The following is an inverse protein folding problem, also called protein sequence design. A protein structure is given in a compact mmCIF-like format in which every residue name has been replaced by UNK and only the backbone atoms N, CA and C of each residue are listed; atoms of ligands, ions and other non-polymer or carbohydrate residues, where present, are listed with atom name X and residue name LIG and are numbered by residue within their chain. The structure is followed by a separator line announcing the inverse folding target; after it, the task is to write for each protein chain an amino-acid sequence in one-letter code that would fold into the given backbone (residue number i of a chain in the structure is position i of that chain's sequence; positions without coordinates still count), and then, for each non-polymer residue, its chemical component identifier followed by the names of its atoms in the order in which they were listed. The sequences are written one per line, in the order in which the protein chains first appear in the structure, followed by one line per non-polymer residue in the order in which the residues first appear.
data_IF_882636751499
#
_entry.id   IF_882636751499
#
_cell.length_a   1.000
_cell.length_b   1.000
_cell.length_c   1.000
_cell.angle_alpha   90.00
_cell.angle_beta   90.00
_cell.angle_gamma   90.00
#
_symmetry.space_group_name_H-M   'P 1'
#
loop_
_entity.id
_entity.type
_entity.pdbx_description
1 polymer ?
#
# COMPACT_ATOMS: atom_id res chain seq x y z
N UNK A 1 -14.42 -21.95 20.88
CA UNK A 1 -13.65 -21.13 21.45
C UNK A 1 -12.70 -20.88 20.89
N UNK A 2 -12.40 -19.34 20.23
CA UNK A 2 -11.44 -19.36 19.25
C UNK A 2 -10.07 -18.47 20.13
N UNK A 3 -9.39 -19.70 20.22
CA UNK A 3 -7.81 -18.76 20.84
C UNK A 3 -7.80 -18.00 19.57
N UNK A 4 -7.46 -16.50 19.94
CA UNK A 4 -7.14 -15.33 19.46
C UNK A 4 -6.25 -15.53 18.01
N UNK A 5 -6.57 -15.61 17.04
CA UNK A 5 -5.29 -15.57 15.75
C UNK A 5 -3.82 -15.48 16.26
N UNK A 6 -4.42 -14.07 16.71
CA UNK A 6 -2.94 -13.24 17.03
C UNK A 6 -1.80 -13.83 17.88
N UNK A 7 -2.81 -14.47 19.19
CA UNK A 7 -2.06 -15.37 20.20
C UNK A 7 -1.34 -16.49 19.73
N UNK A 8 -2.19 -17.58 18.42
CA UNK A 8 -1.80 -18.88 18.12
C UNK A 8 -0.34 -18.14 17.37
N UNK A 9 -0.26 -17.02 16.84
CA UNK A 9 0.96 -16.95 15.87
C UNK A 9 1.72 -16.39 17.32
N UNK A 10 1.52 -15.79 17.90
CA UNK A 10 2.98 -15.38 19.12
C UNK A 10 3.33 -16.65 19.89
N UNK A 11 2.64 -17.31 20.01
CA UNK A 11 2.75 -18.61 21.04
C UNK A 11 3.70 -19.77 19.83
N UNK A 12 3.22 -19.69 18.81
CA UNK A 12 4.16 -20.66 17.48
C UNK A 12 5.66 -20.04 17.63
N UNK A 13 6.09 -18.45 17.32
CA UNK A 13 7.10 -17.99 17.62
C UNK A 13 7.29 -17.73 18.81
N UNK A 14 7.11 -17.63 19.94
CA UNK A 14 7.55 -18.35 21.18
C UNK A 14 8.20 -19.95 21.23
N UNK A 15 7.83 -20.47 20.43
CA UNK A 15 8.07 -22.08 20.81
C UNK A 15 9.45 -22.19 19.73
N UNK A 16 9.31 -21.53 18.26
CA UNK A 16 10.30 -21.31 17.04
C UNK A 16 11.41 -20.92 17.54
N UNK A 17 11.10 -19.92 18.92
CA UNK A 17 12.55 -18.89 19.37
C UNK A 17 13.82 -19.89 19.28
N UNK A 18 13.86 -20.81 19.92
CA UNK A 18 15.18 -21.60 20.27
C UNK A 18 15.49 -22.13 19.14
N UNK A 19 15.24 -22.84 18.18
CA UNK A 19 15.69 -23.56 16.72
C UNK A 19 15.94 -22.61 15.72
N UNK A 20 14.96 -21.58 15.50
CA UNK A 20 15.14 -20.42 14.57
C UNK A 20 16.22 -19.47 15.01
N UNK A 21 16.71 -19.13 16.53
CA UNK A 21 17.71 -17.97 17.15
C UNK A 21 19.03 -19.33 17.25
N UNK A 22 18.95 -20.43 17.05
CA UNK A 22 20.20 -21.25 16.49
C UNK A 22 20.62 -21.40 15.07
N UNK A 23 19.56 -21.07 14.21
CA UNK A 23 19.78 -20.77 12.74
C UNK A 23 20.39 -19.98 12.65
N UNK A 24 19.60 -18.48 13.09
CA UNK A 24 19.90 -17.23 13.06
C UNK A 24 21.33 -16.76 13.27
N UNK A 25 21.58 -17.10 14.47
CA UNK A 25 23.10 -16.66 15.53
C UNK A 25 24.23 -17.27 14.23
N UNK A 26 24.02 -18.54 13.50
CA UNK A 26 25.22 -18.94 12.60
C UNK A 26 25.57 -17.94 11.77
N UNK A 27 24.34 -17.52 11.28
CA UNK A 27 24.00 -16.76 9.89
C UNK A 27 25.05 -15.24 10.10
N UNK A 28 25.09 -15.00 11.25
CA UNK A 28 25.49 -13.54 12.10
C UNK A 28 27.30 -14.05 11.86
N UNK A 29 27.78 -15.33 11.99
CA UNK A 29 29.48 -14.97 12.08
C UNK A 29 29.39 -15.40 10.32
N UNK A 30 28.61 -15.92 9.39
CA UNK A 30 29.02 -16.23 7.86
C UNK A 30 28.88 -14.96 7.03
N UNK A 31 28.51 -15.40 5.58
CA UNK A 31 28.87 -14.51 4.53
C UNK A 31 27.45 -14.05 3.84
N UNK A 32 26.03 -14.82 4.88
CA UNK A 32 24.78 -14.13 4.59
C UNK A 32 25.11 -12.64 5.53
N UNK A 33 25.54 -12.29 7.07
CA UNK A 33 25.85 -11.11 7.57
C UNK A 33 26.29 -10.05 6.96
N UNK A 34 27.74 -10.41 6.03
CA UNK A 34 28.35 -9.57 4.95
C UNK A 34 27.47 -9.10 3.90
N UNK A 35 26.72 -10.24 3.13
CA UNK A 35 25.94 -9.68 2.27
C UNK A 35 24.95 -8.84 3.32
N UNK A 36 23.94 -9.01 3.68
CA UNK A 36 23.43 -7.63 4.25
C UNK A 36 23.65 -6.43 4.86
N UNK A 37 25.06 -6.46 5.43
CA UNK A 37 25.44 -5.41 5.54
C UNK A 37 25.98 -4.67 4.47
N UNK A 38 26.91 -5.44 3.12
CA UNK A 38 26.49 -4.65 1.66
C UNK A 38 25.47 -3.90 1.02
N UNK A 39 23.92 -4.58 1.52
CA UNK A 39 22.61 -4.53 0.77
C UNK A 39 22.26 -3.55 1.30
N UNK A 40 22.15 -3.50 2.88
CA UNK A 40 21.42 -2.60 3.77
C UNK A 40 22.46 -0.98 3.37
N UNK A 41 23.59 -0.83 3.42
CA UNK A 41 24.56 0.12 3.03
C UNK A 41 24.53 0.89 1.23
N UNK A 42 23.93 -0.08 0.49
CA UNK A 42 23.59 0.26 -0.34
C UNK A 42 21.94 1.04 -0.94
N UNK A 43 21.23 0.65 0.19
CA UNK A 43 19.74 0.86 -0.07
C UNK A 43 19.84 2.06 1.26
N UNK A 44 20.12 2.33 2.45
CA UNK A 44 20.17 2.96 3.67
C UNK A 44 20.55 4.41 3.14
N UNK A 45 19.58 5.74 3.30
CA UNK A 45 20.10 6.80 2.91
C UNK A 45 21.72 7.34 3.41
N UNK A 46 22.61 7.92 2.95
CA UNK A 46 23.72 8.68 2.67
C UNK A 46 24.06 9.86 4.16
N UNK A 47 24.30 9.74 5.37
CA UNK A 47 24.19 10.67 5.91
C UNK A 47 25.31 10.98 6.91
N UNK A 48 25.74 12.06 7.29
CA UNK A 48 26.57 12.07 8.28
C UNK A 48 26.50 12.16 9.77
N UNK A 49 24.87 11.40 10.35
CA UNK A 49 25.00 10.92 11.44
C UNK A 49 24.47 9.39 11.68
N UNK A 50 24.40 8.80 12.34
CA UNK A 50 23.63 7.65 12.56
C UNK A 50 22.28 7.50 12.47
N UNK A 51 21.39 7.02 11.55
CA UNK A 51 19.90 6.98 11.45
C UNK A 51 19.07 5.86 12.42
N UNK A 52 18.22 6.39 12.56
CA UNK A 52 17.50 6.17 13.73
C UNK A 52 16.20 4.67 12.74
N UNK A 53 16.69 3.45 12.99
CA UNK A 53 16.30 2.64 12.28
C UNK A 53 15.34 1.65 13.24
N UNK A 54 14.13 1.34 12.73
CA UNK A 54 13.64 0.60 13.23
C UNK A 54 12.92 -0.93 12.42
N UNK A 55 13.84 -2.15 13.21
CA UNK A 55 13.30 -3.30 12.70
C UNK A 55 11.95 -3.93 13.01
N UNK A 56 11.44 -4.18 12.47
CA UNK A 56 9.67 -4.46 12.55
C UNK A 56 9.56 -6.48 12.62
N UNK A 57 9.58 -7.03 13.12
CA UNK A 57 9.44 -8.27 13.53
C UNK A 57 10.77 -9.10 13.40
N UNK A 58 11.56 -7.99 14.22
CA UNK A 58 12.58 -8.40 14.49
C UNK A 58 13.57 -9.99 14.33
N UNK A 59 12.77 -10.75 15.35
CA UNK A 59 12.88 -12.08 15.83
C UNK A 59 13.76 -11.92 16.14
N UNK A 60 14.92 -12.96 16.01
CA UNK A 60 16.50 -13.22 17.02
C UNK A 60 17.51 -12.16 16.61
N UNK A 61 16.76 -10.66 16.29
CA UNK A 61 17.63 -9.60 15.99
C UNK A 61 18.82 -9.21 14.84
N UNK A 62 18.72 -10.46 13.97
CA UNK A 62 19.39 -10.65 13.09
C UNK A 62 19.84 -8.48 12.24
N UNK A 63 18.53 -8.84 11.82
CA UNK A 63 18.59 -7.48 10.86
C UNK A 63 18.71 -6.53 11.79
N UNK A 64 18.15 -6.16 12.90
CA UNK A 64 19.07 -4.85 13.48
C UNK A 64 20.39 -5.10 13.88
N UNK A 65 21.23 -6.28 14.18
CA UNK A 65 22.83 -6.15 14.60
C UNK A 65 23.28 -5.97 13.07
N UNK A 66 22.70 -6.40 12.44
CA UNK A 66 23.23 -5.39 11.01
C UNK A 66 23.28 -4.16 10.68
N UNK A 67 22.40 -3.57 11.00
CA UNK A 67 22.24 -2.10 11.35
C UNK A 67 23.11 -1.15 12.22
N UNK A 68 23.12 -2.16 12.72
CA UNK A 68 23.64 -2.01 14.85
C UNK A 68 25.36 -1.46 14.02
N UNK A 69 25.58 -2.64 13.25
CA UNK A 69 26.95 -2.44 13.06
C UNK A 69 27.84 -1.87 11.77
N UNK A 70 26.50 -1.46 11.05
CA UNK A 70 26.70 -0.52 10.14
C UNK A 70 26.89 1.19 10.61
N UNK A 71 27.00 1.27 12.11
CA UNK A 71 26.79 2.34 13.36
C UNK A 71 25.37 3.54 13.65
N UNK A 72 24.22 2.96 12.86
CA UNK A 72 23.14 3.11 13.38
C UNK A 72 22.47 3.29 14.65
N UNK A 73 21.39 3.98 15.24
CA UNK A 73 20.95 3.69 16.13
C UNK A 73 19.45 3.09 16.10
N UNK A 74 19.22 1.44 16.46
CA UNK A 74 18.26 1.22 15.97
C UNK A 74 17.51 0.53 17.67
N UNK A 75 16.04 0.71 17.13
CA UNK A 75 15.10 -0.24 17.49
C UNK A 75 14.75 -0.93 17.29
N UNK A 76 14.31 -2.25 17.99
CA UNK A 76 13.72 -3.27 17.43
C UNK A 76 12.23 -3.98 17.96
N UNK A 77 11.48 -4.40 17.14
CA UNK A 77 9.89 -4.52 17.47
C UNK A 77 9.43 -6.14 17.28
N UNK A 78 9.01 -7.04 18.51
CA UNK A 78 8.65 -7.88 18.16
C UNK A 78 7.32 -8.50 18.71
N UNK A 79 6.53 -9.06 18.61
CA UNK A 79 5.54 -9.30 19.42
C UNK A 79 5.80 -11.07 20.61
N UNK A 80 6.78 -11.58 20.01
CA UNK A 80 7.35 -12.69 20.61
C UNK A 80 8.18 -12.05 21.71
N UNK A 81 8.00 -12.45 23.42
CA UNK A 81 9.10 -12.12 24.06
C UNK A 81 10.56 -12.88 24.23
N UNK A 82 9.59 -14.08 23.75
CA UNK A 82 11.10 -15.53 23.70
C UNK A 82 11.94 -14.65 22.77
N UNK A 83 11.83 -14.68 21.15
CA UNK A 83 12.52 -13.85 20.41
C UNK A 83 13.60 -12.77 20.69
N UNK A 84 12.75 -11.60 21.44
CA UNK A 84 13.56 -10.40 22.11
C UNK A 84 14.32 -10.75 23.28
N UNK A 85 14.25 -11.92 24.00
CA UNK A 85 14.92 -12.30 24.64
C UNK A 85 16.32 -12.53 24.46
N UNK A 86 16.41 -13.71 22.95
CA UNK A 86 17.33 -14.11 22.56
C UNK A 86 18.21 -13.29 21.20
N UNK A 87 17.23 -12.06 21.04
CA UNK A 87 17.83 -11.23 20.05
C UNK A 87 18.87 -10.06 20.90
N UNK A 88 18.08 -9.87 22.88
CA UNK A 88 19.08 -9.11 23.30
C UNK A 88 20.25 -9.86 23.73
N UNK A 89 20.37 -11.37 23.51
CA UNK A 89 21.61 -11.92 24.47
C UNK A 89 22.12 -11.92 22.87
N UNK A 90 21.65 -12.39 21.41
CA UNK A 90 22.74 -12.40 20.32
C UNK A 90 23.82 -10.72 20.36
N UNK A 91 23.03 -9.68 20.71
CA UNK A 91 23.17 -7.77 20.23
C UNK A 91 24.12 -7.83 20.96
N UNK A 92 23.60 -8.31 22.66
CA UNK A 92 25.01 -8.45 23.66
C UNK A 92 26.48 -9.19 23.04
N UNK A 93 26.15 -10.15 22.62
CA UNK A 93 27.73 -11.08 22.17
C UNK A 93 28.15 -10.66 21.26
N UNK A 94 27.59 -9.68 20.49
CA UNK A 94 28.27 -8.70 19.50
C UNK A 94 28.52 -7.75 19.56
N UNK A 95 28.39 -6.98 20.52
CA UNK A 95 28.95 -5.72 21.51
C UNK A 95 28.37 -4.87 20.97
N UNK A 96 26.60 -4.86 20.59
CA UNK A 96 26.31 -3.98 20.50
C UNK A 96 24.65 -3.79 21.60
N UNK A 97 24.32 -2.75 21.39
CA UNK A 97 23.45 -1.92 22.67
C UNK A 97 22.13 -1.26 21.56
N UNK A 98 21.24 -1.74 21.81
CA UNK A 98 20.07 -1.68 20.79
C UNK A 98 18.85 -1.66 21.97
N UNK A 99 17.63 -1.19 21.69
CA UNK A 99 16.49 -1.21 22.38
C UNK A 99 15.60 -2.24 21.73
N UNK A 100 15.13 -3.43 22.45
CA UNK A 100 14.37 -4.24 22.27
C UNK A 100 13.14 -3.69 22.98
N UNK A 101 11.72 -3.83 22.36
CA UNK A 101 10.66 -3.61 22.60
C UNK A 101 9.45 -4.55 22.27
N UNK A 102 8.98 -5.02 22.99
CA UNK A 102 7.54 -5.89 22.74
C UNK A 102 6.59 -5.30 22.38
N UNK A 103 5.94 -5.22 21.01
CA UNK A 103 4.93 -4.70 20.81
C UNK A 103 4.18 -5.26 19.23
N UNK A 104 3.05 -5.19 19.21
CA UNK A 104 2.22 -5.12 17.84
C UNK A 104 2.57 -4.55 16.83
N UNK A 105 3.15 -5.18 15.73
CA UNK A 105 3.36 -3.90 14.71
C UNK A 105 2.04 -3.57 13.69
N UNK A 106 0.88 -3.90 14.13
CA UNK A 106 -0.51 -3.58 13.66
C UNK A 106 -0.60 -2.11 14.54
N UNK A 107 0.07 -2.05 15.58
CA UNK A 107 0.00 -0.86 16.52
C UNK A 107 1.10 -1.04 17.13
N UNK A 108 1.91 0.93 17.08
CA UNK A 108 3.29 0.70 18.02
C UNK A 108 3.14 1.93 18.50
N UNK A 109 3.55 1.67 19.95
CA UNK A 109 3.95 2.89 20.79
C UNK A 109 4.89 3.88 20.21
N UNK A 110 4.74 4.08 19.31
CA UNK A 110 5.93 5.10 18.89
C UNK A 110 5.30 6.56 18.30
N UNK A 111 5.06 7.93 18.37
CA UNK A 111 5.35 9.23 17.49
C UNK A 111 5.40 8.79 16.06
N UNK A 112 4.81 9.53 15.50
CA UNK A 112 4.51 10.02 13.75
C UNK A 112 5.76 10.41 13.75
N UNK A 113 6.57 9.74 12.88
CA UNK A 113 7.83 10.92 12.04
C UNK A 113 8.66 10.16 13.12
N UNK A 114 8.83 9.45 13.66
CA UNK A 114 10.18 9.02 14.40
C UNK A 114 11.33 8.67 14.48
N UNK A 115 11.11 7.60 12.66
CA UNK A 115 12.29 6.86 12.74
C UNK A 115 12.97 7.29 11.43
N UNK A 116 14.03 7.30 10.73
CA UNK A 116 14.75 7.80 9.21
C UNK A 116 14.69 6.21 8.48
N UNK A 117 15.00 5.42 8.96
CA UNK A 117 14.34 3.94 8.19
C UNK A 117 13.53 2.95 8.99
N UNK A 118 12.87 1.96 8.41
CA UNK A 118 12.13 1.33 9.02
C UNK A 118 12.29 -0.30 7.68
N UNK A 119 12.68 -1.57 8.54
CA UNK A 119 13.15 -2.46 7.78
C UNK A 119 12.02 -3.96 8.40
N UNK A 120 11.27 -4.51 8.08
CA UNK A 120 10.76 -6.01 7.87
C UNK A 120 11.72 -7.02 6.99
N UNK A 121 12.04 -8.44 7.78
CA UNK A 121 12.18 -9.23 7.02
C UNK A 121 12.04 -10.65 7.07
N UNK A 122 11.29 -10.81 6.81
CA UNK A 122 10.33 -12.50 6.50
C UNK A 122 9.02 -12.33 7.58
N UNK A 123 8.53 -10.82 7.79
CA UNK A 123 7.80 -10.71 8.64
C UNK A 123 6.46 -10.27 8.28
N UNK A 124 5.91 -9.80 7.07
CA UNK A 124 4.62 -9.62 6.51
C UNK A 124 4.04 -10.69 5.82
N UNK A 125 4.54 -11.85 5.94
CA UNK A 125 3.89 -13.15 5.53
C UNK A 125 3.12 -13.27 6.81
N UNK A 126 3.31 -13.30 7.86
CA UNK A 126 2.79 -13.49 9.19
C UNK A 126 2.08 -13.04 9.91
N UNK A 127 1.46 -12.07 9.62
CA UNK A 127 0.76 -11.01 10.00
C UNK A 127 -0.56 -11.06 9.70
N UNK A 128 -1.78 -10.49 10.74
CA UNK A 128 -3.44 -10.48 10.45
C UNK A 128 -3.45 -9.73 9.16
N UNK A 129 -3.08 -8.56 9.76
CA UNK A 129 -3.25 -7.11 8.47
C UNK A 129 -2.41 -6.86 8.07
N UNK A 130 -1.75 -7.01 6.23
CA UNK A 130 -0.46 -6.43 6.02
C UNK A 130 -0.69 -4.97 5.44
N UNK A 131 -1.98 -4.98 5.34
CA UNK A 131 -1.91 -3.42 5.06
C UNK A 131 -2.05 -2.54 5.89
N UNK A 132 -2.61 -2.73 7.21
CA UNK A 132 -2.65 -2.18 8.70
C UNK A 132 -1.36 -1.95 9.06
N UNK A 133 -0.31 -2.98 8.88
CA UNK A 133 0.98 -2.73 9.37
C UNK A 133 2.05 -1.88 8.33
N UNK A 134 1.43 -2.34 7.00
CA UNK A 134 2.18 -0.65 5.87
C UNK A 134 1.33 0.50 6.70
N UNK A 135 0.47 0.76 6.79
CA UNK A 135 0.21 2.21 7.74
C UNK A 135 0.49 2.57 8.40
N UNK A 136 1.42 1.88 9.64
CA UNK A 136 2.03 1.90 10.67
C UNK A 136 3.03 2.04 10.35
N UNK A 137 3.87 1.49 9.49
CA UNK A 137 4.84 2.01 8.96
C UNK A 137 5.43 3.15 8.35
N UNK A 138 4.06 3.38 7.63
CA UNK A 138 4.11 4.76 6.93
C UNK A 138 4.40 5.97 7.82
N UNK A 139 3.56 5.69 9.06
CA UNK A 139 2.79 6.54 10.11
C UNK A 139 4.30 6.90 10.86
N UNK A 140 4.97 6.28 11.66
CA UNK A 140 6.45 6.12 11.98
C UNK A 140 7.38 7.06 11.22
N UNK A 141 7.75 6.59 10.12
CA UNK A 141 8.48 7.12 9.17
C UNK A 141 8.01 8.53 8.85
N UNK A 142 9.59 9.25 9.19
CA UNK A 142 9.69 10.74 8.98
C UNK A 142 9.30 11.42 7.48
N UNK A 143 8.87 12.62 6.91
CA UNK A 143 9.04 12.63 5.35
C UNK A 143 10.36 12.10 5.08
N UNK A 144 10.57 11.74 4.05
CA UNK A 144 11.90 11.33 3.12
C UNK A 144 12.28 10.55 4.02
N UNK A 145 11.76 9.21 5.34
CA UNK A 145 12.14 8.57 5.35
C UNK A 145 11.67 7.38 4.29
N UNK A 146 13.16 6.15 4.23
CA UNK A 146 12.35 4.72 3.54
C UNK A 146 11.99 3.67 4.45
N UNK A 147 11.12 2.95 3.55
CA UNK A 147 10.93 1.39 4.51
C UNK A 147 11.98 -0.14 3.28
N UNK A 148 12.59 -0.42 3.91
CA UNK A 148 13.08 -1.67 3.65
C UNK A 148 12.40 -3.12 3.31
N UNK A 149 11.45 -4.00 2.48
CA UNK A 149 10.93 -4.92 2.92
C UNK A 149 11.69 -6.54 1.77
N UNK A 150 12.45 -7.04 3.23
CA UNK A 150 12.51 -8.53 2.15
C UNK A 150 11.64 -9.81 2.84
N UNK A 151 10.99 -10.07 1.92
CA UNK A 151 10.19 -11.26 2.27
C UNK A 151 9.85 -12.98 0.66
N UNK A 152 9.28 -13.27 1.36
CA UNK A 152 8.80 -14.05 0.37
C UNK A 152 7.64 -14.27 -0.44
N UNK A 153 6.65 -15.13 -1.11
CA UNK A 153 5.72 -15.06 -1.49
C UNK A 153 5.14 -16.51 -0.54
N UNK A 154 5.42 -16.97 0.97
CA UNK A 154 5.17 -17.68 1.56
C UNK A 154 3.50 -18.53 2.01
N UNK A 155 2.88 -17.40 1.00
CA UNK A 155 0.92 -17.38 0.94
C UNK A 155 0.79 -18.86 -0.05
N UNK A 156 1.16 -18.57 -1.28
CA UNK A 156 1.09 -19.31 -2.21
C UNK A 156 2.30 -20.75 -2.58
N UNK A 157 3.29 -20.90 -1.98
CA UNK A 157 4.31 -21.67 -1.90
C UNK A 157 4.51 -21.81 -0.43
N UNK A 158 3.95 -23.17 0.34
CA UNK A 158 4.11 -24.04 1.37
C UNK A 158 5.54 -24.17 1.58
N UNK A 159 5.92 -24.17 2.67
CA UNK A 159 7.56 -24.03 3.39
C UNK A 159 7.40 -26.28 3.39
N UNK A 160 8.43 -25.98 2.53
CA UNK A 160 8.90 -27.84 2.11
C UNK A 160 9.65 -28.24 3.68
N UNK A 161 10.16 -27.83 4.37
CA UNK A 161 10.86 -28.25 5.37
C UNK A 161 12.01 -29.47 5.22
N UNK A 162 12.53 -29.39 4.31
CA UNK A 162 13.24 -30.50 3.84
C UNK A 162 14.97 -30.29 5.14
N UNK A 163 14.73 -31.25 5.91
CA UNK A 163 15.66 -31.63 7.14
C UNK A 163 15.13 -31.72 8.21
N UNK A 164 13.87 -30.94 8.40
CA UNK A 164 13.32 -30.20 9.81
C UNK A 164 12.93 -31.75 10.76
N UNK A 165 13.25 -31.78 11.92
CA UNK A 165 12.47 -33.19 12.54
C UNK A 165 11.18 -33.13 12.67
N UNK A 166 10.57 -34.24 12.98
CA UNK A 166 9.30 -34.42 12.97
C UNK A 166 8.43 -33.52 13.64
N UNK A 167 9.11 -32.78 14.92
CA UNK A 167 8.43 -31.68 16.09
C UNK A 167 8.35 -30.51 15.11
N UNK A 168 9.48 -30.28 14.28
CA UNK A 168 9.44 -28.89 13.49
C UNK A 168 8.48 -28.90 12.52
N UNK A 169 8.45 -30.14 11.58
CA UNK A 169 7.32 -30.35 10.59
C UNK A 169 5.80 -30.44 11.19
N UNK A 170 5.77 -31.04 12.67
CA UNK A 170 4.19 -30.62 13.23
C UNK A 170 4.15 -28.93 13.02
N UNK A 171 5.00 -28.30 13.35
CA UNK A 171 5.35 -26.90 13.67
C UNK A 171 5.07 -25.92 12.58
N UNK A 172 5.42 -26.71 11.46
CA UNK A 172 5.17 -25.94 10.15
C UNK A 172 3.94 -26.39 9.78
N UNK A 173 3.36 -27.59 10.03
CA UNK A 173 2.18 -27.85 9.37
C UNK A 173 0.86 -26.68 10.40
N UNK A 174 0.84 -26.48 11.57
CA UNK A 174 0.18 -25.90 12.26
C UNK A 174 0.60 -24.03 12.06
N UNK A 175 2.16 -23.63 11.29
CA UNK A 175 1.95 -22.55 10.52
C UNK A 175 1.31 -22.34 9.34
N UNK A 176 1.48 -23.50 8.52
CA UNK A 176 0.55 -23.54 7.14
C UNK A 176 -0.82 -23.19 7.27
N UNK A 177 -1.65 -24.29 8.43
CA UNK A 177 -2.89 -24.43 8.64
C UNK A 177 -3.54 -22.30 9.57
N UNK A 178 -2.42 -21.66 10.31
CA UNK A 178 -3.13 -20.73 10.30
C UNK A 178 -2.82 -19.52 9.18
N UNK A 179 -1.80 -19.67 8.80
CA UNK A 179 -1.19 -18.57 7.27
C UNK A 179 -2.40 -18.95 5.74
N UNK A 180 -2.39 -19.90 6.08
CA UNK A 180 -3.23 -20.31 4.86
C UNK A 180 -5.07 -19.35 4.61
N UNK A 181 -5.11 -18.72 6.48
CA UNK A 181 -6.57 -17.84 6.13
C UNK A 181 -6.07 -16.73 6.45
N UNK A 182 -4.60 -16.06 6.11
CA UNK A 182 -4.32 -14.80 6.34
C UNK A 182 -4.43 -14.31 4.66
N UNK A 183 -4.60 -12.95 4.76
CA UNK A 183 -4.99 -12.10 3.25
C UNK A 183 -3.59 -11.96 2.59
N UNK A 184 -2.63 -12.59 2.75
CA UNK A 184 -1.71 -12.52 2.25
C UNK A 184 -1.51 -13.90 1.51
N UNK A 185 -2.28 -14.74 1.43
CA UNK A 185 -2.06 -16.18 1.03
C UNK A 185 -3.22 -15.86 -0.01
N UNK A 186 -3.64 -15.19 -0.03
CA UNK A 186 -4.78 -14.99 -1.73
C UNK A 186 -4.46 -13.86 -2.35
N UNK A 187 -3.22 -13.38 -2.74
CA UNK A 187 -2.73 -12.13 -3.25
C UNK A 187 -1.28 -12.80 -4.07
N UNK A 188 -0.90 -12.07 -5.15
CA UNK A 188 0.66 -12.21 -5.63
C UNK A 188 1.56 -11.19 -5.25
N UNK A 189 2.49 -11.95 -4.94
CA UNK A 189 3.57 -10.64 -4.10
C UNK A 189 4.51 -11.35 -5.23
N UNK A 190 5.97 -9.89 -5.53
CA UNK A 190 5.68 -9.00 -4.39
C UNK A 190 5.01 -7.93 -5.30
N UNK A 191 4.35 -8.29 -6.46
CA UNK A 191 3.12 -6.93 -7.25
C UNK A 191 1.75 -6.52 -6.52
N UNK A 192 1.30 -7.83 -5.51
CA UNK A 192 0.83 -6.58 -4.52
C UNK A 192 1.21 -5.60 -2.86
N UNK A 193 1.91 -6.15 -3.06
CA UNK A 193 3.02 -5.49 -1.97
C UNK A 193 2.99 -3.82 -2.42
N UNK A 194 3.63 -3.99 -3.36
CA UNK A 194 4.08 -2.88 -4.45
C UNK A 194 3.04 -1.59 -4.50
N UNK A 195 1.80 -2.39 -5.29
CA UNK A 195 0.58 -1.65 -5.53
C UNK A 195 -0.08 -1.26 -3.98
N UNK A 196 0.31 -2.18 -3.18
CA UNK A 196 -0.55 -1.46 -1.81
C UNK A 196 0.20 -0.44 -0.84
N UNK A 197 1.40 0.00 -1.32
CA UNK A 197 2.88 0.42 -0.82
C UNK A 197 2.39 1.78 -1.88
N UNK A 198 2.35 1.94 -2.64
CA UNK A 198 1.61 2.65 -3.58
C UNK A 198 0.28 3.78 -3.18
N UNK A 199 -0.31 3.01 -3.24
CA UNK A 199 -2.12 3.36 -2.57
C UNK A 199 -2.09 3.82 -1.49
N UNK A 200 -1.15 3.38 -0.54
CA UNK A 200 -0.91 4.54 0.75
C UNK A 200 -0.20 5.28 0.39
N UNK A 201 0.92 6.18 -0.39
CA UNK A 201 1.32 7.20 -0.72
C UNK A 201 2.68 7.04 -0.61
N UNK A 202 3.33 5.78 -0.30
CA UNK A 202 4.61 6.15 -1.03
C UNK A 202 5.56 5.89 -2.24
N UNK A 203 6.34 6.26 -2.17
CA UNK A 203 6.82 6.55 -4.03
C UNK A 203 8.59 5.98 -4.31
N UNK A 204 9.07 5.92 -4.99
CA UNK A 204 10.22 4.74 -5.72
C UNK A 204 10.39 3.86 -4.92
N UNK A 205 9.15 3.22 -5.29
CA UNK A 205 9.06 1.60 -5.06
C UNK A 205 9.12 1.16 -6.32
N UNK A 206 10.87 0.66 -5.37
CA UNK A 206 12.16 -0.35 -6.20
C UNK A 206 11.99 -1.88 -5.78
N UNK A 207 11.87 -3.07 -6.71
CA UNK A 207 11.72 -4.28 -6.06
C UNK A 207 12.77 -4.97 -6.70
N UNK A 208 13.34 -5.66 -6.04
CA UNK A 208 14.10 -7.16 -6.75
C UNK A 208 13.79 -8.34 -6.29
N UNK A 209 13.18 -9.12 -7.28
CA UNK A 209 12.31 -10.06 -7.04
C UNK A 209 13.16 -11.37 -6.81
N UNK A 210 14.37 -11.27 -6.67
CA UNK A 210 15.24 -12.51 -6.40
C UNK A 210 16.88 -12.10 -5.82
N UNK A 211 16.11 -11.11 -4.41
CA UNK A 211 17.83 -10.91 -3.77
C UNK A 211 18.62 -12.11 -2.76
N UNK A 212 17.57 -13.44 -3.13
CA UNK A 212 18.42 -14.52 -2.41
C UNK A 212 19.42 -15.38 -3.44
N UNK A 213 18.80 -14.50 -5.00
CA UNK A 213 20.05 -15.27 -5.81
C UNK A 213 21.47 -14.55 -5.59
N UNK A 214 20.99 -13.02 -5.77
CA UNK A 214 22.46 -12.33 -5.35
C UNK A 214 23.38 -12.80 -4.17
N UNK A 215 22.99 -13.43 -3.17
CA UNK A 215 23.47 -14.40 -1.38
C UNK A 215 23.97 -15.49 -1.82
N UNK A 216 23.55 -16.17 -2.91
CA UNK A 216 24.00 -17.58 -3.48
C UNK A 216 24.07 -17.63 -5.07
N UNK A 217 24.96 -16.93 -5.93
CA UNK A 217 25.20 -16.71 -7.03
C UNK A 217 25.58 -17.78 -7.90
N UNK A 218 26.46 -18.67 -7.41
CA UNK A 218 27.23 -20.04 -8.17
C UNK A 218 26.17 -21.33 -7.65
N UNK A 219 25.33 -21.44 -6.82
CA UNK A 219 24.39 -22.37 -6.93
C UNK A 219 25.09 -23.63 -5.66
N UNK A 220 25.41 -23.29 -5.11
CA UNK A 220 26.19 -24.45 -4.18
C UNK A 220 25.47 -24.15 -2.99
N UNK A 221 24.53 -24.68 -2.55
CA UNK A 221 23.85 -24.92 -1.57
C UNK A 221 22.53 -26.20 -1.54
N UNK A 222 23.38 -27.62 -1.47
CA UNK A 222 21.60 -28.15 -1.47
C UNK A 222 21.06 -27.98 0.22
N UNK A 223 20.40 -26.78 0.23
CA UNK A 223 19.69 -26.18 1.09
C UNK A 223 18.50 -25.68 0.67
N UNK A 224 17.48 -26.98 0.06
CA UNK A 224 16.35 -27.05 -0.71
C UNK A 224 15.04 -26.43 -0.04
N UNK A 225 15.45 -25.21 0.63
CA UNK A 225 13.94 -24.91 1.50
C UNK A 225 14.10 -23.36 1.41
N UNK A 226 14.60 -22.61 0.96
CA UNK A 226 13.95 -20.95 0.83
C UNK A 226 13.43 -20.61 -0.70
N UNK A 227 12.56 -20.28 -0.49
CA UNK A 227 11.83 -19.67 -1.53
C UNK A 227 12.31 -18.42 -1.74
N UNK A 228 12.51 -17.97 -3.14
CA UNK A 228 13.11 -17.30 -3.72
C UNK A 228 12.72 -15.71 -2.82
N UNK A 229 13.86 -14.57 -1.92
CA UNK A 229 13.38 -13.80 -1.55
C UNK A 229 13.12 -12.81 -2.48
N UNK A 230 12.38 -11.91 -2.54
CA UNK A 230 11.88 -10.44 -2.72
C UNK A 230 13.01 -9.08 -1.97
N UNK A 231 13.09 -8.24 -2.26
CA UNK A 231 13.00 -7.30 -1.67
C UNK A 231 12.52 -5.84 -2.31
N UNK A 232 11.97 -5.06 -1.38
CA UNK A 232 11.23 -3.99 -1.47
C UNK A 232 11.56 -2.53 -0.81
N UNK A 233 12.15 -1.53 -1.90
CA UNK A 233 12.72 -0.42 -1.43
C UNK A 233 11.34 0.68 -1.54
N UNK A 234 11.37 1.50 -0.73
CA UNK A 234 10.46 2.72 -0.67
C UNK A 234 10.65 4.32 -0.24
N UNK A 235 10.30 5.31 -0.44
CA UNK A 235 10.41 6.33 0.44
C UNK A 235 9.19 6.47 0.64
N UNK A 236 8.88 7.35 1.95
CA UNK A 236 7.70 7.97 2.41
C UNK A 236 7.89 9.83 2.01
N UNK A 237 7.05 10.04 1.10
CA UNK A 237 7.24 11.57 0.46
C UNK A 237 7.79 12.39 1.53
N UNK A 238 8.30 13.51 1.03
CA UNK A 238 8.78 14.63 1.90
C UNK A 238 7.46 15.00 2.31
N UNK A 239 7.00 16.04 3.10
CA UNK A 239 6.24 16.89 3.00
C UNK A 239 7.21 18.39 2.85
N UNK A 240 7.23 19.05 1.12
CA UNK A 240 7.32 20.24 1.45
C UNK A 240 7.14 21.30 2.34
N UNK A 241 8.68 21.59 2.59
CA UNK A 241 8.60 22.71 3.99
C UNK A 241 8.05 23.67 3.69
N UNK A 242 7.26 24.26 2.62
CA UNK A 242 6.57 25.18 2.30
C UNK A 242 5.25 24.86 2.83
N UNK A 243 4.81 23.58 2.72
CA UNK A 243 3.32 22.89 3.48
C UNK A 243 3.30 23.17 4.65
N UNK A 244 4.31 22.83 5.48
CA UNK A 244 3.87 22.89 6.93
C UNK A 244 3.33 24.00 7.93
N UNK A 245 3.43 25.47 7.27
CA UNK A 245 3.28 26.87 7.69
C UNK A 245 2.12 27.24 7.02
N UNK A 246 1.58 26.68 5.98
CA UNK A 246 0.52 27.52 5.19
C UNK A 246 -0.65 26.37 5.18
N UNK A 247 -2.35 26.98 5.00
CA UNK A 247 -3.03 26.89 5.43
C UNK A 247 -3.72 26.08 3.99
N UNK A 248 -2.83 25.55 2.91
CA UNK A 248 -3.11 25.75 1.62
C UNK A 248 -3.86 24.89 1.32
N UNK A 249 -3.82 23.57 1.47
CA UNK A 249 -4.53 21.95 1.76
C UNK A 249 -5.75 22.53 1.99
N UNK A 250 -6.14 22.87 2.93
CA UNK A 250 -7.15 23.12 3.42
C UNK A 250 -7.84 24.25 3.15
N UNK A 251 -7.10 25.28 2.50
CA UNK A 251 -8.08 26.37 1.48
C UNK A 251 -8.57 25.91 0.33
N UNK A 252 -7.41 25.10 -0.37
CA UNK A 252 -7.99 24.81 -1.66
C UNK A 252 -8.97 23.47 -1.30
N UNK A 253 -8.89 22.30 -0.21
CA UNK A 253 -10.24 21.50 -0.19
C UNK A 253 -11.57 22.57 -0.16
N UNK A 254 -11.45 23.72 0.74
CA UNK A 254 -12.62 24.78 1.15
C UNK A 254 -13.03 25.39 -0.10
N UNK A 255 -12.28 26.14 -1.00
CA UNK A 255 -12.30 26.38 -2.40
C UNK A 255 -13.37 25.20 -2.99
N UNK A 256 -12.33 24.38 -3.66
CA UNK A 256 -13.42 22.87 -4.22
C UNK A 256 -14.59 22.65 -4.23
N UNK A 257 -14.87 22.88 -2.42
CA UNK A 257 -16.34 22.22 -1.94
C UNK A 257 -16.71 23.50 -1.94
N UNK A 258 -16.54 24.54 -1.58
CA UNK A 258 -17.56 25.77 -1.84
C UNK A 258 -18.02 25.79 -3.03
N UNK A 259 -17.20 25.47 -4.25
CA UNK A 259 -17.79 25.93 -5.37
C UNK A 259 -18.58 24.63 -5.96
N UNK A 260 -18.43 23.79 -5.46
CA UNK A 260 -19.32 22.43 -5.70
C UNK A 260 -20.62 22.80 -5.08
N UNK A 261 -20.72 23.09 -3.68
CA UNK A 261 -21.79 23.37 -3.11
C UNK A 261 -22.51 24.55 -3.72
N UNK A 262 -22.06 25.70 -4.27
CA UNK A 262 -22.63 27.02 -5.03
C UNK A 262 -23.29 26.51 -6.06
N UNK A 263 -22.69 25.58 -7.02
CA UNK A 263 -23.32 25.12 -8.32
C UNK A 263 -24.08 24.38 -7.63
N UNK A 264 -24.57 23.57 -6.76
CA UNK A 264 -25.27 22.61 -6.70
C UNK A 264 -26.95 23.56 -5.93
N UNK A 265 -26.46 24.65 -5.32
CA UNK A 265 -27.33 25.52 -4.43
C UNK A 265 -28.25 25.78 -5.75
N UNK A 266 -27.41 26.63 -6.63
CA UNK A 266 -27.90 27.49 -7.98
C UNK A 266 -28.42 26.85 -9.15
N UNK A 267 -27.77 25.47 -9.90
CA UNK A 267 -28.25 25.03 -10.92
C UNK A 267 -29.23 23.49 -10.24
N UNK A 268 -29.50 23.28 -9.15
CA UNK A 268 -30.04 22.18 -8.46
C UNK A 268 -28.95 21.05 -8.36
N UNK A 269 -29.45 20.05 -7.23
CA UNK A 269 -28.26 18.53 -7.69
C UNK A 269 -28.79 17.88 -7.80
N UNK A 270 -26.76 16.81 -8.32
CA UNK A 270 -26.71 16.17 -9.34
C UNK A 270 -26.89 16.76 -10.59
N UNK A 271 -27.35 17.79 -11.17
CA UNK A 271 -27.33 18.26 -12.56
C UNK A 271 -25.98 18.31 -13.66
N UNK A 272 -24.97 18.76 -12.85
CA UNK A 272 -23.58 18.39 -13.53
C UNK A 272 -23.34 16.68 -13.91
N UNK A 273 -23.60 15.97 -12.82
CA UNK A 273 -23.66 14.61 -12.86
C UNK A 273 -24.61 13.92 -13.73
N UNK A 274 -25.68 14.36 -13.89
CA UNK A 274 -27.04 13.66 -15.47
C UNK A 274 -25.91 14.56 -16.65
N UNK A 275 -25.55 15.76 -16.75
CA UNK A 275 -25.15 16.00 -18.14
C UNK A 275 -23.46 14.49 -18.38
N UNK A 276 -23.00 14.53 -17.35
CA UNK A 276 -21.86 13.96 -17.35
C UNK A 276 -21.48 12.39 -17.64
N UNK A 277 -22.55 12.18 -17.19
CA UNK A 277 -23.30 10.42 -17.99
C UNK A 277 -23.98 10.56 -18.97
N UNK A 278 -24.87 12.01 -19.39
CA UNK A 278 -25.07 11.51 -20.70
C UNK A 278 -23.85 12.02 -22.14
N UNK A 279 -23.20 12.94 -21.63
CA UNK A 279 -21.26 12.83 -22.30
C UNK A 279 -20.67 12.19 -22.65
N UNK A 280 -20.74 11.22 -21.00
CA UNK A 280 -19.92 9.78 -21.87
C UNK A 280 -21.06 8.86 -22.81
N UNK A 281 -22.14 8.96 -22.33
CA UNK A 281 -22.98 8.15 -23.41
C UNK A 281 -22.66 8.76 -24.97
N UNK A 282 -22.77 10.19 -25.17
CA UNK A 282 -22.97 10.38 -26.79
C UNK A 282 -21.27 9.80 -27.25
N UNK A 283 -20.49 10.00 -26.46
CA UNK A 283 -19.11 9.58 -27.01
C UNK A 283 -19.35 8.06 -27.02
N UNK A 284 -19.92 7.25 -26.34
CA UNK A 284 -19.79 5.64 -26.61
C UNK A 284 -21.09 5.27 -26.99
N UNK A 285 -21.45 5.30 -28.57
CA UNK A 285 -22.48 5.03 -29.60
C UNK A 285 -22.85 3.43 -29.16
N UNK A 286 -21.83 2.40 -28.56
CA UNK A 286 -22.27 0.86 -28.70
C UNK A 286 -22.93 0.69 -27.31
N UNK A 287 -23.02 2.05 -26.27
CA UNK A 287 -23.18 1.83 -24.66
C UNK A 287 -22.41 1.12 -23.77
N UNK A 288 -22.56 1.54 -22.53
CA UNK A 288 -21.69 1.31 -21.69
C UNK A 288 -22.45 0.61 -20.46
N UNK A 289 -21.58 -0.44 -19.50
CA UNK A 289 -22.62 -0.90 -18.67
C UNK A 289 -22.59 0.12 -17.42
N UNK A 290 -23.27 -0.25 -16.55
CA UNK A 290 -23.46 0.98 -15.06
C UNK A 290 -23.04 0.71 -14.19
N UNK A 291 -21.88 -0.41 -14.23
CA UNK A 291 -20.43 -0.37 -13.11
C UNK A 291 -19.40 0.99 -13.94
N UNK A 292 -19.35 0.85 -15.34
CA UNK A 292 -18.33 1.52 -15.95
C UNK A 292 -18.39 2.81 -15.76
N UNK A 293 -19.69 3.67 -15.87
CA UNK A 293 -20.25 5.29 -15.58
C UNK A 293 -19.17 5.28 -14.35
N UNK A 294 -19.85 4.19 -12.70
CA UNK A 294 -18.99 4.85 -11.94
C UNK A 294 -17.34 4.74 -11.53
N UNK A 295 -17.00 3.94 -12.26
CA UNK A 295 -15.47 3.99 -12.70
C UNK A 295 -14.94 5.11 -13.83
N UNK A 296 -15.30 5.41 -14.71
CA UNK A 296 -15.38 6.62 -15.71
C UNK A 296 -15.82 7.92 -14.94
N UNK A 297 -16.79 8.12 -14.07
CA UNK A 297 -16.97 9.23 -13.35
C UNK A 297 -16.86 9.48 -12.21
N UNK A 298 -16.03 8.78 -11.60
CA UNK A 298 -15.14 8.52 -9.58
C UNK A 298 -16.33 9.01 -8.91
N UNK A 299 -18.29 8.30 -9.21
CA UNK A 299 -18.60 8.54 -8.48
C UNK A 299 -19.30 7.23 -7.42
N UNK A 300 -19.71 7.42 -6.64
CA UNK A 300 -19.97 6.26 -6.15
C UNK A 300 -21.54 4.90 -6.60
N UNK A 301 -21.41 3.73 -6.68
CA UNK A 301 -22.27 3.24 -7.41
C UNK A 301 -23.73 3.47 -7.13
N UNK A 302 -23.93 3.49 -6.00
CA UNK A 302 -25.48 3.92 -5.39
C UNK A 302 -25.76 4.79 -6.43
N UNK A 303 -24.85 6.38 -6.10
CA UNK A 303 -25.72 7.33 -6.65
C UNK A 303 -25.89 7.39 -8.15
N UNK A 304 -24.54 7.02 -8.82
CA UNK A 304 -25.24 6.66 -10.55
C UNK A 304 -26.37 5.71 -10.36
N UNK A 305 -26.73 4.37 -9.85
CA UNK A 305 -28.02 3.94 -9.79
C UNK A 305 -28.96 4.43 -10.20
N UNK A 306 -29.04 5.79 -9.25
CA UNK A 306 -30.21 6.24 -8.64
C UNK A 306 -30.51 7.43 -9.53
N UNK A 307 -29.13 7.92 -10.23
CA UNK A 307 -29.44 8.94 -11.51
C UNK A 307 -30.03 8.36 -12.59
N UNK A 308 -29.45 7.04 -13.00
CA UNK A 308 -29.68 6.50 -14.07
C UNK A 308 -31.37 6.07 -14.28
N UNK A 309 -31.86 5.71 -12.88
CA UNK A 309 -33.39 5.85 -12.84
C UNK A 309 -34.38 6.62 -13.37
N UNK A 310 -34.14 8.23 -12.81
CA UNK A 310 -34.19 9.37 -13.25
C UNK A 310 -34.05 9.90 -14.60
N UNK A 311 -32.77 9.27 -15.36
CA UNK A 311 -32.74 9.40 -16.83
C UNK A 311 -33.42 8.83 -17.05
N UNK A 312 -33.65 7.20 -16.97
CA UNK A 312 -34.15 6.87 -18.07
C UNK A 312 -35.68 6.66 -17.76
N UNK A 313 -36.72 7.21 -16.52
CA UNK A 313 -37.91 8.02 -16.32
C UNK A 313 -38.07 8.86 -17.09
N UNK A 314 -37.47 10.17 -17.63
CA UNK A 314 -37.16 11.24 -18.54
C UNK A 314 -37.34 10.77 -19.72
N UNK A 315 -36.63 9.07 -20.14
CA UNK A 315 -36.58 8.78 -21.65
C UNK A 315 -35.49 9.21 -22.41
N UNK A 316 -34.66 9.54 -21.63
CA UNK A 316 -33.15 10.31 -22.20
C UNK A 316 -32.04 9.01 -22.31
N UNK A 317 -32.12 7.76 -21.63
CA UNK A 317 -31.33 6.69 -21.62
C UNK A 317 -32.05 5.14 -22.11
N UNK A 318 -31.88 4.03 -22.57
CA UNK A 318 -32.40 3.11 -22.61
C UNK A 318 -31.31 2.09 -22.46
N UNK A 319 -31.99 0.88 -22.00
CA UNK A 319 -31.31 -0.29 -21.42
C UNK A 319 -31.23 -1.71 -22.90
N UNK A 320 -30.24 -1.88 -23.25
CA UNK A 320 -30.35 -2.94 -24.06
C UNK A 320 -29.64 -4.41 -23.48
N UNK A 321 -29.81 -5.61 -24.37
CA UNK A 321 -28.82 -6.19 -23.49
C UNK A 321 -27.42 -6.11 -24.36
N UNK A 322 -26.50 -6.62 -23.38
CA UNK A 322 -24.59 -6.51 -24.17
C UNK A 322 -24.79 -7.99 -24.84
N UNK A 323 -24.15 -7.68 -26.33
CA UNK A 323 -24.30 -8.72 -26.85
C UNK A 323 -23.73 -9.89 -26.81
N UNK A 324 -22.16 -9.38 -25.96
CA UNK A 324 -20.86 -10.28 -25.52
C UNK A 324 -21.46 -11.12 -24.07
N UNK A 325 -22.67 -10.52 -23.46
CA UNK A 325 -22.39 -11.15 -22.19
C UNK A 325 -24.13 -10.69 -21.94
N UNK A 326 -24.90 -11.52 -22.32
CA UNK A 326 -26.30 -11.80 -21.99
C UNK A 326 -26.67 -11.49 -20.36
N UNK A 327 -25.89 -11.68 -19.46
CA UNK A 327 -26.60 -11.24 -17.95
C UNK A 327 -26.43 -10.07 -17.83
N UNK A 328 -24.99 -9.05 -18.53
CA UNK A 328 -25.34 -7.62 -18.59
C UNK A 328 -26.21 -6.78 -19.49
N UNK A 329 -26.10 -5.21 -18.76
CA UNK A 329 -26.72 -4.81 -19.52
C UNK A 329 -25.77 -3.37 -19.93
N UNK A 330 -26.29 -3.17 -21.20
CA UNK A 330 -25.65 -1.06 -21.96
C UNK A 330 -26.43 -0.38 -21.86
N UNK A 331 -26.44 0.73 -21.72
CA UNK A 331 -27.23 2.10 -21.55
C UNK A 331 -26.43 2.58 -23.20
N UNK A 332 -27.74 3.64 -23.77
CA UNK A 332 -27.31 3.99 -24.81
C UNK A 332 -28.39 5.26 -24.53
N UNK A 333 -27.89 6.88 -25.23
CA UNK A 333 -28.86 7.43 -25.43
C UNK A 333 -29.93 7.36 -26.29
N UNK A 334 -31.28 8.06 -26.03
CA UNK A 334 -32.16 7.84 -27.07
C UNK A 334 -32.02 9.50 -28.35
N UNK A 335 -32.60 9.54 -28.74
CA UNK A 335 -32.90 11.05 -29.46
C UNK A 335 -33.26 12.25 -28.18
N UNK A 336 -34.08 12.14 -27.69
CA UNK A 336 -34.27 13.06 -26.77
C UNK A 336 -33.33 13.52 -25.66
N UNK A 337 -32.78 11.96 -25.06
CA UNK A 337 -31.72 12.56 -24.57
C UNK A 337 -29.79 12.78 -25.25
N UNK A 338 -29.91 12.55 -26.48
CA UNK A 338 -29.15 13.45 -27.27
C UNK A 338 -29.33 15.16 -27.43
N UNK A 339 -30.75 15.16 -27.64
CA UNK A 339 -31.40 16.64 -27.51
C UNK A 339 -31.25 16.80 -26.52
N UNK A 340 -31.09 16.42 -24.95
CA UNK A 340 -31.63 17.21 -23.69
C UNK A 340 -29.37 17.78 -23.65
N UNK A 341 -28.98 16.25 -23.68
CA UNK A 341 -27.57 16.60 -23.69
C UNK A 341 -26.73 17.86 -24.19
N UNK A 342 -27.49 18.21 -25.64
CA UNK A 342 -26.80 19.70 -26.32
C UNK A 342 -27.33 20.52 -25.39
N UNK A 343 -29.03 20.47 -24.78
CA UNK A 343 -29.26 21.84 -24.51
C UNK A 343 -28.52 22.07 -23.07
N UNK A 344 -28.52 21.19 -22.37
CA UNK A 344 -27.33 21.35 -20.55
C UNK A 344 -25.97 21.58 -21.25
N UNK A 345 -25.05 21.09 -22.08
CA UNK A 345 -23.77 21.65 -22.79
C UNK A 345 -24.10 22.91 -22.81
N UNK A 346 -24.87 23.79 -23.87
CA UNK A 346 -25.10 24.67 -24.10
C UNK A 346 -25.55 25.84 -22.80
N UNK A 347 -26.18 25.27 -21.96
CA UNK A 347 -26.16 25.58 -20.86
C UNK A 347 -25.30 25.80 -19.62
N UNK A 348 -24.30 24.99 -19.70
CA UNK A 348 -23.24 24.70 -19.18
C UNK A 348 -21.91 26.13 -19.65
N UNK A 349 -22.19 25.95 -21.13
CA UNK A 349 -21.29 26.80 -21.55
C UNK A 349 -21.24 28.22 -21.59
N UNK A 350 -22.66 28.64 -21.59
CA UNK A 350 -23.08 30.32 -21.03
C UNK A 350 -23.04 30.56 -19.26
N UNK A 351 -22.83 29.55 -18.87
CA UNK A 351 -23.02 29.07 -17.37
C UNK A 351 -21.27 29.78 -16.86
N UNK A 352 -20.83 28.82 -17.51
CA UNK A 352 -19.26 29.00 -17.01
C UNK A 352 -18.28 30.62 -18.43
N UNK A 353 -18.87 30.46 -19.06
CA UNK A 353 -18.54 31.82 -19.75
C UNK A 353 -18.96 32.78 -19.26
N UNK A 354 -19.74 32.92 -18.47
CA UNK A 354 -19.91 34.57 -17.67
C UNK A 354 -18.52 34.28 -16.52
N UNK A 355 -18.53 33.33 -15.73
CA UNK A 355 -17.22 33.40 -14.89
C UNK A 355 -16.16 33.12 -15.58
N UNK A 356 -15.92 32.62 -16.32
CA UNK A 356 -14.28 32.45 -16.90
C UNK A 356 -14.26 33.77 -17.85
N UNK A 357 -15.12 34.48 -18.44
CA UNK A 357 -14.38 35.61 -19.11
C UNK A 357 -14.12 36.70 -18.02
N UNK A 358 -14.23 36.63 -17.08
CA UNK A 358 -13.70 37.97 -15.82
C UNK A 358 -12.02 37.29 -15.78
N UNK A 359 -11.61 36.26 -16.42
CA UNK A 359 -10.13 35.60 -16.18
C UNK A 359 -9.15 35.61 -17.93
N UNK A 360 -8.08 36.05 -17.52
CA UNK A 360 -7.12 35.80 -18.79
C UNK A 360 -7.13 34.56 -19.29
N UNK A 361 -6.90 34.12 -20.77
CA UNK A 361 -7.04 33.12 -21.32
C UNK A 361 -5.72 32.10 -20.69
N UNK A 362 -4.86 32.72 -20.28
CA UNK A 362 -3.36 31.72 -19.78
C UNK A 362 -3.71 31.35 -18.52
N UNK A 363 -4.52 32.05 -17.75
CA UNK A 363 -4.55 31.68 -16.53
C UNK A 363 -5.40 30.71 -15.97
N UNK A 364 -6.53 30.38 -17.33
CA UNK A 364 -7.83 29.62 -17.76
C UNK A 364 -7.38 28.03 -18.23
N UNK A 365 -5.91 28.22 -19.06
CA UNK A 365 -5.07 27.45 -19.17
C UNK A 365 -3.78 26.74 -18.30
N UNK A 366 -3.69 26.98 -17.52
CA UNK A 366 -2.94 26.76 -16.24
C UNK A 366 -3.55 26.34 -15.68
N UNK A 367 -4.71 27.00 -15.06
CA UNK A 367 -5.88 26.21 -14.13
C UNK A 367 -6.45 24.72 -14.45
N UNK A 368 -6.70 24.58 -15.85
CA UNK A 368 -7.06 23.60 -16.04
C UNK A 368 -5.66 22.53 -16.09
N UNK A 369 -4.60 22.99 -16.79
CA UNK A 369 -3.81 21.89 -16.61
C UNK A 369 -3.19 21.55 -15.17
N UNK A 370 -3.53 22.44 -13.68
CA UNK A 370 -3.42 21.90 -12.66
C UNK A 370 -4.54 20.74 -12.51
N UNK A 371 -5.61 21.37 -12.67
CA UNK A 371 -6.45 20.30 -12.56
C UNK A 371 -6.15 18.82 -13.12
N UNK A 372 -5.65 19.08 -14.43
CA UNK A 372 -5.75 17.28 -15.11
C UNK A 372 -4.51 16.93 -14.20
N UNK A 373 -3.20 17.57 -13.82
CA UNK A 373 -2.08 17.24 -13.22
C UNK A 373 -2.77 16.57 -11.32
N UNK A 374 -3.67 17.08 -10.98
CA UNK A 374 -3.97 16.95 -9.54
C UNK A 374 -4.95 15.61 -9.95
N UNK A 375 -5.94 15.27 -10.99
CA UNK A 375 -6.65 14.51 -11.31
C UNK A 375 -5.41 13.19 -11.43
N UNK A 376 -4.63 13.15 -12.37
CA UNK A 376 -3.53 11.86 -12.33
C UNK A 376 -2.62 11.44 -11.14
N UNK A 377 -2.35 12.49 -10.16
CA UNK A 377 -2.15 12.56 -8.81
C UNK A 377 -2.70 11.70 -7.91
N UNK A 378 -3.99 11.21 -8.54
CA UNK A 378 -5.31 11.01 -6.96
C UNK A 378 -4.64 9.43 -7.98
N UNK A 379 -4.45 8.19 -6.80
CA UNK A 379 -4.32 6.73 -7.42
C UNK A 379 -6.09 6.20 -8.13
N UNK A 380 -6.23 5.84 -8.95
CA UNK A 380 -6.95 5.21 -10.00
C UNK A 380 -7.38 3.73 -8.83
N UNK A 381 -8.48 3.99 -7.67
CA UNK A 381 -8.97 2.32 -6.95
C UNK A 381 -9.06 1.63 -7.30
#
# INVERSE_FOLDING_TARGET
MDINLKDRITVYWDIRATSYGQMRHKHLHGREFQFWQAEMKAVLPSSDRPLKVLDVGTATGFMAIVCASLGHKVTAVDISRHMLQRARAAASEFGYSLTFLQMDAHQMDFPSGSFDVVICRNTIWTVLDPRRVYMEIFRVLKPGGCFFNCDADYGRDAFKGLGATPDEKALFAECHAYTSLLPISYVQRPEWDIATLRNLGFVHCECIRNISGRLNPHGSSKSSDSHPLFSIFTVKPACPEELEDTDYDFQLFKAHNQLFYREQRQFGNNKDTEYLILDLLMYQPEGLRPSDLSEYIFIPKQTVTRILAQLAAKGYIRQMPNPRDRRSMLLTLTPEGQKQHRREEQALEVRYAKVLSSFPSQKLSQLNQLYMEFLDAFPTT
#
